data_IF_161181694290
#
_entry.id   IF_161181694290
#
_cell.length_a   1.000
_cell.length_b   1.000
_cell.length_c   1.000
_cell.angle_alpha   90.00
_cell.angle_beta   90.00
_cell.angle_gamma   90.00
#
_symmetry.space_group_name_H-M   'P 1'
#
loop_
_entity.id
_entity.type
_entity.pdbx_description
1 polymer ?
2 polymer ?
3 non-polymer ?
4 non-polymer ?
5 non-polymer ?
6 water ?
#
# COMPACT_ATOMS: atom_id res chain seq x y z
N UNK A 2 -3.65 27.42 2.61
CA UNK A 2 -4.31 26.84 1.44
C UNK A 2 -4.36 27.86 0.30
N UNK A 3 -3.17 28.33 -0.08
CA UNK A 3 -2.94 29.19 -1.24
C UNK A 3 -2.14 28.38 -2.28
N UNK A 4 -2.71 28.22 -3.48
CA UNK A 4 -2.20 27.31 -4.51
C UNK A 4 -0.98 27.90 -5.24
N UNK A 5 0.21 27.71 -4.67
CA UNK A 5 1.46 28.08 -5.32
C UNK A 5 2.03 26.87 -6.07
N UNK A 6 2.84 27.17 -7.09
CA UNK A 6 3.42 26.17 -7.97
C UNK A 6 4.90 26.02 -7.67
N UNK A 7 5.27 24.90 -7.04
CA UNK A 7 6.64 24.68 -6.58
C UNK A 7 7.50 23.89 -7.55
N UNK A 8 6.90 23.11 -8.44
CA UNK A 8 7.64 22.38 -9.46
C UNK A 8 7.93 23.30 -10.63
N UNK A 9 9.16 23.27 -11.14
CA UNK A 9 9.40 24.14 -12.28
C UNK A 9 8.82 23.56 -13.56
N UNK A 10 8.44 22.29 -13.55
CA UNK A 10 7.70 21.71 -14.66
C UNK A 10 7.02 20.45 -14.16
N UNK A 11 5.83 20.16 -14.70
CA UNK A 11 5.01 19.07 -14.22
C UNK A 11 5.42 17.78 -14.93
N UNK A 12 6.62 17.32 -14.58
CA UNK A 12 7.22 16.12 -15.16
C UNK A 12 8.07 15.42 -14.10
N UNK A 13 8.46 14.18 -14.41
CA UNK A 13 9.35 13.45 -13.51
C UNK A 13 10.62 14.25 -13.27
N UNK A 14 11.19 14.83 -14.34
CA UNK A 14 12.44 15.59 -14.21
C UNK A 14 12.24 16.76 -13.26
N UNK A 15 11.08 17.42 -13.34
CA UNK A 15 10.80 18.53 -12.44
C UNK A 15 10.65 18.07 -11.01
N UNK A 16 9.98 16.93 -10.79
CA UNK A 16 9.91 16.39 -9.43
C UNK A 16 11.31 16.13 -8.89
N UNK A 17 12.18 15.53 -9.71
CA UNK A 17 13.55 15.20 -9.29
C UNK A 17 14.31 16.43 -8.82
N UNK A 18 14.36 17.48 -9.64
CA UNK A 18 15.01 18.72 -9.20
C UNK A 18 14.39 19.23 -7.91
N UNK A 19 13.08 19.20 -7.80
CA UNK A 19 12.42 19.62 -6.57
C UNK A 19 12.88 18.76 -5.38
N UNK A 20 12.98 17.44 -5.56
CA UNK A 20 13.37 16.57 -4.44
C UNK A 20 14.77 16.89 -3.93
N UNK A 21 15.66 17.35 -4.81
CA UNK A 21 17.02 17.65 -4.43
C UNK A 21 17.24 19.14 -4.17
N UNK A 22 16.16 19.90 -4.07
CA UNK A 22 16.19 21.26 -3.56
C UNK A 22 15.91 21.26 -2.06
N UNK A 23 16.19 22.40 -1.41
CA UNK A 23 16.07 22.48 0.03
C UNK A 23 14.63 22.47 0.50
N UNK A 24 13.69 22.93 -0.33
CA UNK A 24 12.29 22.91 0.06
C UNK A 24 11.84 21.50 0.43
N UNK A 25 12.46 20.47 -0.13
CA UNK A 25 11.88 19.12 -0.11
C UNK A 25 12.59 18.28 0.95
N UNK A 26 12.01 18.24 2.15
CA UNK A 26 12.63 17.51 3.25
C UNK A 26 11.82 16.32 3.71
N UNK A 27 10.50 16.36 3.58
CA UNK A 27 9.60 15.35 4.16
C UNK A 27 8.75 14.74 3.05
N UNK A 28 8.96 13.45 2.78
CA UNK A 28 8.24 12.73 1.72
C UNK A 28 7.31 11.71 2.33
N UNK A 29 6.05 11.72 1.91
CA UNK A 29 5.05 10.71 2.26
C UNK A 29 4.75 9.88 1.02
N UNK A 30 4.88 8.57 1.14
CA UNK A 30 4.44 7.64 0.12
C UNK A 30 3.08 7.06 0.50
N UNK A 31 2.19 6.97 -0.49
CA UNK A 31 0.90 6.28 -0.38
C UNK A 31 0.88 5.18 -1.44
N UNK A 32 0.82 3.92 -1.00
CA UNK A 32 1.05 2.81 -1.92
C UNK A 32 -0.09 1.81 -1.81
N UNK A 33 -0.28 1.06 -2.89
CA UNK A 33 -1.31 0.03 -2.93
C UNK A 33 -0.83 -1.23 -3.61
N UNK A 34 -1.76 -2.09 -4.02
CA UNK A 34 -1.39 -3.44 -4.48
C UNK A 34 -0.58 -3.42 -5.77
N UNK A 35 -0.60 -2.30 -6.50
CA UNK A 35 0.22 -2.19 -7.68
C UNK A 35 1.71 -2.27 -7.41
N UNK A 36 2.16 -1.92 -6.20
CA UNK A 36 3.60 -2.01 -5.94
C UNK A 36 4.05 -3.41 -5.59
N UNK A 37 3.13 -4.35 -5.37
CA UNK A 37 3.49 -5.73 -5.09
C UNK A 37 3.09 -6.73 -6.16
N UNK A 38 2.43 -6.30 -7.23
CA UNK A 38 2.07 -7.24 -8.28
C UNK A 38 3.29 -7.82 -8.98
N UNK A 39 4.36 -7.03 -9.13
CA UNK A 39 5.56 -7.60 -9.75
C UNK A 39 6.28 -8.55 -8.79
N UNK A 40 5.81 -8.63 -7.54
CA UNK A 40 6.27 -9.64 -6.59
C UNK A 40 5.40 -10.90 -6.57
N UNK A 41 4.40 -11.02 -7.43
CA UNK A 41 3.58 -12.22 -7.43
C UNK A 41 2.34 -12.15 -6.57
N UNK A 42 1.98 -10.97 -6.07
CA UNK A 42 0.72 -10.78 -5.35
C UNK A 42 -0.20 -9.99 -6.26
N UNK A 43 -1.26 -10.60 -6.78
CA UNK A 43 -2.15 -9.88 -7.69
C UNK A 43 -2.89 -8.74 -7.00
N UNK A 44 -3.26 -7.73 -7.78
CA UNK A 44 -4.08 -6.64 -7.25
C UNK A 44 -5.55 -7.03 -7.37
N UNK A 45 -6.45 -6.07 -7.13
CA UNK A 45 -7.89 -6.33 -7.15
C UNK A 45 -8.55 -6.01 -8.48
N UNK A 46 -8.28 -4.85 -9.06
CA UNK A 46 -9.11 -4.35 -10.14
C UNK A 46 -8.43 -4.43 -11.51
N UNK A 47 -7.20 -4.93 -11.59
CA UNK A 47 -6.63 -5.21 -12.90
C UNK A 47 -7.51 -6.21 -13.64
N UNK A 48 -8.05 -5.87 -14.81
CA UNK A 48 -8.83 -6.86 -15.56
C UNK A 48 -7.96 -8.05 -15.93
N UNK A 49 -8.51 -9.26 -15.72
CA UNK A 49 -7.84 -10.51 -16.05
C UNK A 49 -6.99 -11.00 -14.87
N UNK A 50 -5.94 -10.24 -14.52
CA UNK A 50 -5.04 -10.65 -13.46
C UNK A 50 -5.55 -10.26 -12.06
N UNK A 51 -6.46 -9.31 -11.98
CA UNK A 51 -6.97 -8.87 -10.68
C UNK A 51 -7.80 -9.95 -10.01
N UNK A 52 -7.93 -9.80 -8.68
CA UNK A 52 -8.67 -10.79 -7.89
C UNK A 52 -10.15 -10.81 -8.31
N UNK A 53 -10.72 -9.65 -8.61
CA UNK A 53 -12.15 -9.59 -8.89
C UNK A 53 -12.53 -10.39 -10.12
N UNK A 54 -11.60 -10.58 -11.05
CA UNK A 54 -11.80 -11.44 -12.21
C UNK A 54 -11.43 -12.90 -11.94
N UNK A 55 -11.21 -13.28 -10.67
CA UNK A 55 -10.69 -14.61 -10.37
C UNK A 55 -11.31 -15.22 -9.11
N UNK A 56 -12.58 -14.90 -8.83
CA UNK A 56 -13.26 -15.39 -7.63
C UNK A 56 -14.50 -16.22 -7.96
N UNK A 57 -14.66 -16.62 -9.22
CA UNK A 57 -15.80 -17.45 -9.60
C UNK A 57 -15.89 -18.71 -8.76
N UNK A 58 -14.75 -19.31 -8.43
CA UNK A 58 -14.68 -20.64 -7.83
C UNK A 58 -14.99 -20.68 -6.34
N UNK A 59 -15.27 -19.54 -5.70
CA UNK A 59 -15.45 -19.53 -4.26
C UNK A 59 -16.92 -19.50 -3.84
N UNK A 60 -17.83 -19.83 -4.76
CA UNK A 60 -19.24 -20.04 -4.44
C UNK A 60 -19.85 -18.83 -3.72
N UNK A 61 -19.17 -17.69 -3.79
CA UNK A 61 -19.60 -16.54 -3.03
C UNK A 61 -20.90 -15.98 -3.58
N UNK A 62 -21.69 -15.29 -2.75
CA UNK A 62 -22.69 -14.38 -3.30
C UNK A 62 -22.08 -13.58 -4.43
N UNK A 63 -21.45 -12.46 -4.09
CA UNK A 63 -20.79 -11.60 -5.06
C UNK A 63 -19.28 -11.60 -4.82
N UNK A 64 -18.50 -10.96 -5.69
CA UNK A 64 -17.04 -11.04 -5.51
C UNK A 64 -16.56 -10.39 -4.23
N UNK A 65 -17.06 -9.19 -3.90
CA UNK A 65 -16.49 -8.41 -2.80
C UNK A 65 -16.71 -9.05 -1.43
N UNK A 66 -17.65 -9.98 -1.30
CA UNK A 66 -17.98 -10.53 0.02
C UNK A 66 -16.77 -11.18 0.70
N UNK A 67 -15.85 -11.75 -0.06
CA UNK A 67 -14.75 -12.50 0.55
C UNK A 67 -13.79 -11.60 1.32
N UNK A 68 -13.91 -10.28 1.18
CA UNK A 68 -13.12 -9.32 1.97
C UNK A 68 -13.98 -8.46 2.88
N UNK A 69 -15.16 -8.92 3.27
CA UNK A 69 -16.04 -8.18 4.17
C UNK A 69 -16.09 -8.91 5.50
N UNK A 70 -15.94 -8.16 6.60
CA UNK A 70 -15.86 -8.76 7.92
C UNK A 70 -17.14 -9.52 8.25
N UNK A 71 -18.29 -8.95 7.90
CA UNK A 71 -19.57 -9.62 8.14
C UNK A 71 -19.54 -11.04 7.57
N UNK A 72 -19.42 -11.13 6.25
CA UNK A 72 -19.34 -12.42 5.58
C UNK A 72 -18.25 -13.31 6.17
N UNK A 73 -17.08 -12.73 6.50
CA UNK A 73 -16.00 -13.51 7.10
C UNK A 73 -16.43 -14.12 8.44
N UNK A 74 -17.20 -13.38 9.23
CA UNK A 74 -17.64 -13.91 10.53
C UNK A 74 -18.59 -15.10 10.36
N UNK A 75 -19.54 -15.00 9.42
CA UNK A 75 -20.39 -16.14 9.08
C UNK A 75 -19.59 -17.32 8.53
N UNK A 76 -18.72 -17.05 7.55
CA UNK A 76 -18.03 -18.10 6.80
C UNK A 76 -16.58 -17.73 6.53
N UNK A 77 -15.66 -18.10 7.43
CA UNK A 77 -14.25 -17.74 7.25
C UNK A 77 -13.50 -18.61 6.25
N UNK A 78 -14.07 -19.74 5.82
CA UNK A 78 -13.34 -20.73 5.02
C UNK A 78 -12.93 -20.22 3.64
N UNK A 79 -13.83 -19.53 2.91
CA UNK A 79 -13.43 -19.02 1.58
C UNK A 79 -12.20 -18.13 1.64
N UNK A 80 -12.24 -17.10 2.49
CA UNK A 80 -11.06 -16.27 2.67
C UNK A 80 -9.80 -17.10 2.94
N UNK A 81 -9.90 -18.09 3.82
CA UNK A 81 -8.71 -18.88 4.15
C UNK A 81 -8.29 -19.79 3.02
N UNK A 82 -9.25 -20.26 2.21
CA UNK A 82 -8.90 -20.96 0.99
C UNK A 82 -8.19 -20.03 0.01
N UNK A 83 -8.77 -18.85 -0.22
CA UNK A 83 -8.10 -17.82 -1.02
C UNK A 83 -6.70 -17.54 -0.48
N UNK A 84 -6.57 -17.41 0.84
CA UNK A 84 -5.26 -17.13 1.43
C UNK A 84 -4.23 -18.17 1.02
N UNK A 85 -4.63 -19.45 1.02
CA UNK A 85 -3.71 -20.51 0.63
C UNK A 85 -3.30 -20.37 -0.83
N UNK A 86 -4.26 -20.02 -1.69
CA UNK A 86 -3.96 -19.89 -3.12
C UNK A 86 -2.96 -18.77 -3.37
N UNK A 87 -3.10 -17.65 -2.64
CA UNK A 87 -2.27 -16.50 -2.91
C UNK A 87 -0.94 -16.51 -2.17
N UNK A 88 -0.81 -17.30 -1.11
CA UNK A 88 0.37 -17.23 -0.25
C UNK A 88 1.63 -17.48 -1.07
N UNK A 89 2.54 -16.50 -1.17
CA UNK A 89 3.74 -16.69 -2.00
C UNK A 89 4.78 -17.55 -1.31
N UNK A 90 5.44 -18.39 -2.10
CA UNK A 90 6.49 -19.23 -1.55
C UNK A 90 7.68 -18.43 -1.06
N UNK A 91 7.88 -17.25 -1.61
CA UNK A 91 9.01 -16.41 -1.27
C UNK A 91 8.52 -14.99 -1.16
N UNK A 92 8.93 -14.29 -0.10
CA UNK A 92 8.59 -12.89 0.07
C UNK A 92 9.78 -12.08 -0.39
N UNK A 93 9.66 -11.47 -1.57
CA UNK A 93 10.76 -10.68 -2.13
C UNK A 93 10.23 -9.29 -2.50
N UNK A 94 10.57 -8.24 -1.75
CA UNK A 94 10.06 -6.91 -2.08
C UNK A 94 10.58 -6.47 -3.44
N UNK A 95 9.90 -5.47 -4.02
CA UNK A 95 10.21 -5.03 -5.36
C UNK A 95 11.17 -3.84 -5.37
N UNK A 96 11.67 -3.54 -6.56
CA UNK A 96 12.39 -2.29 -6.82
C UNK A 96 11.66 -1.10 -6.18
N UNK A 97 10.37 -0.98 -6.47
CA UNK A 97 9.56 0.07 -5.87
C UNK A 97 9.69 0.07 -4.34
N UNK A 98 9.59 -1.10 -3.72
CA UNK A 98 9.76 -1.19 -2.28
C UNK A 98 11.13 -0.67 -1.85
N UNK A 99 12.18 -1.09 -2.55
CA UNK A 99 13.53 -0.66 -2.17
C UNK A 99 13.78 0.80 -2.49
N UNK A 100 13.03 1.37 -3.43
CA UNK A 100 13.12 2.81 -3.62
C UNK A 100 12.70 3.54 -2.34
N UNK A 101 11.59 3.10 -1.73
CA UNK A 101 11.15 3.71 -0.48
C UNK A 101 12.16 3.45 0.64
N UNK A 102 12.84 2.30 0.63
CA UNK A 102 13.94 2.07 1.56
C UNK A 102 15.07 3.06 1.35
N UNK A 103 15.29 3.48 0.10
CA UNK A 103 16.31 4.48 -0.18
C UNK A 103 15.90 5.83 0.38
N UNK A 104 14.63 6.22 0.22
CA UNK A 104 14.15 7.46 0.83
C UNK A 104 14.41 7.46 2.33
N UNK A 105 14.13 6.33 2.99
CA UNK A 105 14.43 6.23 4.41
C UNK A 105 15.92 6.45 4.67
N UNK A 106 16.76 5.66 3.99
CA UNK A 106 18.20 5.74 4.22
C UNK A 106 18.74 7.16 3.95
N UNK A 107 18.16 7.88 2.99
CA UNK A 107 18.57 9.24 2.69
C UNK A 107 17.93 10.29 3.60
N UNK A 108 17.14 9.88 4.60
CA UNK A 108 16.51 10.84 5.49
C UNK A 108 15.30 11.58 4.92
N UNK A 109 14.73 11.11 3.82
CA UNK A 109 13.64 11.84 3.19
C UNK A 109 12.26 11.31 3.58
N UNK A 110 12.15 10.06 4.03
CA UNK A 110 10.84 9.43 4.18
C UNK A 110 10.22 9.84 5.51
N UNK A 111 9.20 10.70 5.47
CA UNK A 111 8.41 10.97 6.67
C UNK A 111 7.49 9.80 7.00
N UNK A 112 6.86 9.22 6.00
CA UNK A 112 6.06 8.05 6.31
C UNK A 112 5.70 7.33 5.03
N UNK A 113 5.49 6.02 5.15
CA UNK A 113 4.85 5.24 4.10
C UNK A 113 3.52 4.75 4.63
N UNK A 114 2.45 5.19 4.00
CA UNK A 114 1.10 4.69 4.27
C UNK A 114 0.81 3.63 3.23
N UNK A 115 0.62 2.39 3.65
CA UNK A 115 0.37 1.30 2.72
C UNK A 115 -1.01 0.69 2.95
N UNK A 116 -1.68 0.37 1.85
CA UNK A 116 -2.90 -0.43 1.86
C UNK A 116 -2.62 -1.92 1.74
N UNK A 117 -1.36 -2.31 1.51
CA UNK A 117 -1.01 -3.71 1.35
C UNK A 117 -0.87 -4.43 2.69
N UNK A 118 -1.12 -5.72 2.69
CA UNK A 118 -1.04 -6.53 3.88
C UNK A 118 0.08 -7.57 3.80
N UNK A 119 0.92 -7.50 2.76
CA UNK A 119 1.86 -8.57 2.43
C UNK A 119 3.19 -8.47 3.18
N UNK A 120 3.39 -7.46 4.03
CA UNK A 120 4.60 -7.29 4.83
C UNK A 120 5.84 -6.93 4.02
N UNK A 121 5.71 -6.72 2.71
CA UNK A 121 6.91 -6.46 1.90
C UNK A 121 7.60 -5.16 2.29
N UNK A 122 6.85 -4.15 2.78
CA UNK A 122 7.50 -2.93 3.29
C UNK A 122 8.43 -3.22 4.45
N UNK A 123 8.02 -4.08 5.38
CA UNK A 123 8.91 -4.44 6.48
C UNK A 123 10.15 -5.18 5.99
N UNK A 124 9.96 -6.15 5.10
CA UNK A 124 11.10 -6.91 4.61
C UNK A 124 12.09 -6.00 3.88
N UNK A 125 11.60 -4.94 3.20
CA UNK A 125 12.51 -4.02 2.53
C UNK A 125 13.28 -3.14 3.50
N UNK A 126 12.98 -3.20 4.79
CA UNK A 126 13.69 -2.40 5.76
C UNK A 126 12.95 -1.17 6.27
N UNK A 127 11.65 -1.06 6.01
CA UNK A 127 10.84 -0.02 6.63
C UNK A 127 10.42 -0.44 8.03
N UNK A 128 10.63 0.43 9.01
CA UNK A 128 10.35 0.11 10.40
C UNK A 128 9.07 0.78 10.87
N UNK A 129 8.53 0.26 11.98
CA UNK A 129 7.25 0.75 12.49
C UNK A 129 7.18 2.27 12.59
N UNK A 130 8.31 2.95 12.82
CA UNK A 130 8.33 4.41 12.83
C UNK A 130 8.18 5.02 11.44
N UNK A 131 8.39 4.22 10.38
CA UNK A 131 8.29 4.66 9.00
C UNK A 131 6.95 4.35 8.35
N UNK A 132 6.19 3.43 8.95
CA UNK A 132 5.13 2.69 8.30
C UNK A 132 3.81 2.94 8.98
N UNK A 133 2.79 3.22 8.19
CA UNK A 133 1.42 3.04 8.66
C UNK A 133 0.79 1.99 7.76
N UNK A 134 0.59 0.78 8.31
CA UNK A 134 -0.13 -0.28 7.60
C UNK A 134 -1.61 0.02 7.78
N UNK A 135 -2.13 0.84 6.86
CA UNK A 135 -3.47 1.39 7.04
C UNK A 135 -4.54 0.30 7.06
N UNK A 136 -4.31 -0.81 6.37
CA UNK A 136 -5.28 -1.90 6.33
C UNK A 136 -4.75 -3.16 7.00
N UNK A 137 -3.84 -2.99 7.96
CA UNK A 137 -3.37 -4.11 8.74
C UNK A 137 -2.29 -4.90 8.03
N UNK A 138 -2.15 -6.16 8.44
CA UNK A 138 -1.03 -6.97 8.00
C UNK A 138 -1.34 -8.44 8.24
N UNK A 139 -0.74 -9.28 7.41
CA UNK A 139 -0.70 -10.70 7.68
C UNK A 139 0.38 -11.08 8.70
N UNK A 140 1.25 -10.15 9.10
CA UNK A 140 2.42 -10.53 9.90
C UNK A 140 2.02 -11.09 11.25
N UNK A 141 1.03 -10.49 11.92
CA UNK A 141 0.49 -11.05 13.15
C UNK A 141 -1.01 -11.29 13.01
N UNK A 142 -1.51 -12.20 13.86
CA UNK A 142 -2.90 -12.64 13.90
C UNK A 142 -3.36 -12.64 15.35
N UNK A 143 -4.66 -12.54 15.58
CA UNK A 143 -5.17 -12.56 16.94
C UNK A 143 -6.45 -13.37 17.02
N UNK A 144 -6.58 -14.14 18.11
CA UNK A 144 -7.86 -14.65 18.55
C UNK A 144 -8.90 -13.52 18.56
N UNK A 145 -10.06 -13.78 17.94
CA UNK A 145 -11.10 -12.77 17.78
C UNK A 145 -11.96 -12.55 19.04
N UNK A 146 -12.01 -13.48 19.97
CA UNK A 146 -12.91 -13.31 21.09
C UNK A 146 -12.34 -12.27 22.06
N UNK A 147 -13.17 -11.27 22.40
CA UNK A 147 -12.73 -10.17 23.26
C UNK A 147 -11.98 -10.69 24.49
N UNK A 148 -12.11 -12.00 24.76
CA UNK A 148 -11.38 -12.75 25.79
C UNK A 148 -9.93 -13.10 25.41
N UNK A 149 -9.64 -14.21 24.69
CA UNK A 149 -8.21 -14.52 24.55
C UNK A 149 -7.50 -13.30 23.94
N UNK A 150 -7.90 -12.87 22.74
CA UNK A 150 -7.11 -11.86 22.02
C UNK A 150 -5.64 -12.24 21.94
N UNK A 151 -5.30 -13.50 22.22
CA UNK A 151 -3.91 -13.91 22.16
C UNK A 151 -3.40 -13.84 20.73
N UNK A 152 -2.12 -13.54 20.61
CA UNK A 152 -1.46 -13.21 19.35
C UNK A 152 -0.71 -14.42 18.81
N UNK A 153 -0.74 -14.60 17.49
CA UNK A 153 -0.01 -15.67 16.84
C UNK A 153 0.85 -15.12 15.72
N UNK A 154 2.05 -15.66 15.52
CA UNK A 154 2.94 -15.13 14.48
C UNK A 154 2.53 -15.66 13.11
N UNK A 155 3.12 -15.06 12.07
CA UNK A 155 2.81 -15.52 10.71
C UNK A 155 3.18 -16.98 10.52
N UNK A 156 4.23 -17.44 11.20
CA UNK A 156 4.67 -18.82 11.05
C UNK A 156 3.55 -19.78 11.41
N UNK A 157 2.81 -19.46 12.47
CA UNK A 157 1.71 -20.31 12.93
C UNK A 157 0.49 -20.15 12.03
N UNK A 158 0.17 -18.93 11.64
CA UNK A 158 -0.96 -18.71 10.74
C UNK A 158 -0.73 -19.36 9.38
N UNK A 159 0.52 -19.32 8.88
CA UNK A 159 0.81 -19.97 7.61
C UNK A 159 0.54 -21.47 7.69
N UNK A 160 1.01 -22.13 8.75
CA UNK A 160 0.79 -23.56 8.87
C UNK A 160 -0.71 -23.89 8.83
N UNK A 161 -1.53 -23.15 9.60
CA UNK A 161 -2.97 -23.37 9.57
C UNK A 161 -3.53 -23.27 8.17
N UNK A 162 -3.09 -22.26 7.43
CA UNK A 162 -3.63 -21.99 6.10
C UNK A 162 -3.25 -23.09 5.12
N UNK A 163 -2.00 -23.54 5.18
CA UNK A 163 -1.53 -24.56 4.24
C UNK A 163 -2.04 -25.96 4.59
N UNK A 164 -2.32 -26.23 5.85
CA UNK A 164 -2.89 -27.51 6.25
C UNK A 164 -4.41 -27.47 6.18
N UNK A 165 -4.98 -26.36 5.70
CA UNK A 165 -6.41 -26.25 5.44
C UNK A 165 -7.25 -26.51 6.69
N UNK A 166 -6.69 -26.17 7.85
CA UNK A 166 -7.40 -26.19 9.12
C UNK A 166 -7.70 -24.74 9.49
N UNK A 167 -8.99 -24.41 9.64
CA UNK A 167 -9.40 -23.09 10.08
C UNK A 167 -8.75 -22.73 11.42
N UNK A 168 -8.02 -21.62 11.52
CA UNK A 168 -7.23 -21.31 12.73
C UNK A 168 -8.12 -21.07 13.95
N UNK A 169 -7.89 -21.85 14.99
CA UNK A 169 -8.59 -21.63 16.25
C UNK A 169 -7.56 -21.36 17.35
N UNK A 170 -7.96 -20.56 18.33
CA UNK A 170 -7.12 -20.20 19.47
C UNK A 170 -6.78 -21.44 20.27
N UNK A 171 -5.49 -21.62 20.57
CA UNK A 171 -5.10 -22.72 21.43
C UNK A 171 -5.62 -22.54 22.86
N UNK A 172 -5.80 -21.29 23.30
CA UNK A 172 -6.25 -20.98 24.65
C UNK A 172 -7.77 -20.96 24.81
N UNK A 173 -8.52 -20.61 23.77
CA UNK A 173 -9.96 -20.47 23.92
C UNK A 173 -10.76 -21.11 22.79
N UNK A 174 -10.11 -21.58 21.73
CA UNK A 174 -10.75 -22.26 20.60
C UNK A 174 -11.63 -21.33 19.77
N UNK A 175 -11.55 -20.01 20.01
CA UNK A 175 -12.14 -19.07 19.09
C UNK A 175 -11.34 -19.00 17.78
N UNK A 176 -11.95 -18.42 16.77
CA UNK A 176 -11.29 -18.24 15.48
C UNK A 176 -10.12 -17.27 15.62
N UNK A 177 -9.03 -17.54 14.90
CA UNK A 177 -7.85 -16.66 14.89
C UNK A 177 -7.78 -16.00 13.52
N UNK A 178 -7.77 -14.67 13.50
CA UNK A 178 -7.90 -13.86 12.30
C UNK A 178 -6.61 -13.09 12.02
N UNK A 179 -6.06 -13.12 10.80
CA UNK A 179 -4.94 -12.22 10.47
C UNK A 179 -5.29 -10.77 10.79
N UNK A 180 -4.27 -9.99 11.20
CA UNK A 180 -4.48 -8.60 11.62
C UNK A 180 -4.73 -7.68 10.43
N UNK A 181 -5.51 -8.18 9.50
CA UNK A 181 -5.95 -7.48 8.30
C UNK A 181 -7.20 -6.67 8.62
N UNK A 182 -7.31 -5.49 8.03
CA UNK A 182 -8.52 -4.68 8.19
C UNK A 182 -9.47 -5.04 7.06
N UNK A 183 -10.53 -5.79 7.38
CA UNK A 183 -11.54 -6.15 6.40
C UNK A 183 -12.41 -4.94 6.02
N UNK A 184 -13.08 -5.03 4.87
CA UNK A 184 -14.09 -4.03 4.54
C UNK A 184 -15.20 -4.04 5.59
N UNK A 185 -15.58 -2.85 6.05
CA UNK A 185 -16.51 -2.69 7.14
C UNK A 185 -15.88 -2.61 8.52
N UNK A 186 -14.56 -2.77 8.62
CA UNK A 186 -13.86 -2.67 9.90
C UNK A 186 -13.24 -1.29 10.04
N UNK A 187 -12.90 -0.94 11.28
CA UNK A 187 -12.30 0.35 11.58
C UNK A 187 -10.78 0.30 11.41
N UNK A 188 -10.22 1.30 10.72
CA UNK A 188 -8.79 1.37 10.55
C UNK A 188 -8.09 1.57 11.90
N UNK A 189 -6.84 1.14 12.01
CA UNK A 189 -6.11 1.31 13.26
C UNK A 189 -6.03 2.76 13.70
N UNK A 190 -5.88 2.93 15.02
CA UNK A 190 -5.77 4.27 15.59
C UNK A 190 -4.54 4.99 15.08
N UNK A 191 -3.47 4.23 14.83
CA UNK A 191 -2.24 4.85 14.37
C UNK A 191 -2.44 5.55 13.02
N UNK A 192 -3.38 5.05 12.20
CA UNK A 192 -3.66 5.68 10.92
C UNK A 192 -4.09 7.13 11.14
N UNK A 193 -4.99 7.34 12.08
CA UNK A 193 -5.54 8.68 12.30
C UNK A 193 -4.54 9.57 13.01
N UNK A 194 -3.86 9.03 14.02
CA UNK A 194 -2.89 9.82 14.77
C UNK A 194 -1.75 10.29 13.86
N UNK A 195 -1.29 9.42 12.96
CA UNK A 195 -0.22 9.85 12.06
C UNK A 195 -0.72 10.87 11.06
N UNK A 196 -1.93 10.68 10.52
CA UNK A 196 -2.32 11.56 9.44
C UNK A 196 -2.60 12.97 9.95
N UNK A 197 -3.05 13.11 11.19
CA UNK A 197 -3.31 14.44 11.72
C UNK A 197 -2.03 15.26 11.84
N UNK A 198 -0.91 14.59 12.06
CA UNK A 198 0.38 15.25 12.21
C UNK A 198 1.23 15.22 10.94
N UNK A 199 1.23 14.11 10.19
CA UNK A 199 2.14 13.98 9.06
C UNK A 199 1.82 15.00 7.96
N UNK A 200 0.55 15.29 7.73
CA UNK A 200 0.21 16.09 6.55
C UNK A 200 0.28 17.58 6.80
N UNK A 201 0.67 18.03 8.00
CA UNK A 201 0.95 19.44 8.22
C UNK A 201 2.27 19.85 7.60
N UNK A 202 3.21 18.91 7.45
CA UNK A 202 4.61 19.21 7.20
C UNK A 202 5.15 18.57 5.92
N UNK A 203 4.32 17.87 5.16
CA UNK A 203 4.78 17.08 4.02
C UNK A 203 5.10 18.00 2.85
N UNK A 204 6.20 17.71 2.15
CA UNK A 204 6.64 18.51 1.00
C UNK A 204 6.41 17.83 -0.34
N UNK A 205 6.13 16.53 -0.36
CA UNK A 205 5.94 15.79 -1.60
C UNK A 205 5.11 14.56 -1.29
N UNK A 206 4.04 14.35 -2.04
CA UNK A 206 3.27 13.11 -1.98
C UNK A 206 3.75 12.22 -3.10
N UNK A 207 4.11 10.99 -2.76
CA UNK A 207 4.50 9.99 -3.75
C UNK A 207 3.47 8.87 -3.69
N UNK A 208 2.62 8.80 -4.71
CA UNK A 208 1.49 7.88 -4.77
C UNK A 208 1.83 6.82 -5.79
N UNK A 209 1.80 5.54 -5.39
CA UNK A 209 2.29 4.47 -6.27
C UNK A 209 1.40 3.24 -6.20
N UNK A 210 1.04 2.70 -7.36
CA UNK A 210 0.30 1.45 -7.46
C UNK A 210 -0.99 1.36 -6.66
N UNK A 211 -1.88 2.34 -6.82
CA UNK A 211 -3.16 2.32 -6.13
C UNK A 211 -4.20 3.02 -6.99
N UNK A 212 -5.38 2.42 -7.07
CA UNK A 212 -6.48 3.03 -7.81
C UNK A 212 -7.19 4.11 -7.02
N UNK A 213 -6.78 4.36 -5.78
CA UNK A 213 -7.36 5.42 -4.95
C UNK A 213 -8.89 5.30 -4.86
N UNK A 214 -9.36 4.06 -4.71
CA UNK A 214 -10.79 3.77 -4.66
C UNK A 214 -11.26 3.21 -3.32
N UNK A 215 -10.42 3.22 -2.29
CA UNK A 215 -10.82 2.79 -0.96
C UNK A 215 -10.65 3.97 0.00
N UNK A 216 -11.68 4.24 0.78
CA UNK A 216 -11.76 5.26 1.81
C UNK A 216 -11.65 4.61 3.18
N UNK A 217 -11.15 5.33 4.19
CA UNK A 217 -10.62 6.70 4.06
C UNK A 217 -9.19 6.83 3.52
N UNK A 218 -8.58 5.73 3.07
CA UNK A 218 -7.20 5.83 2.60
C UNK A 218 -7.07 6.85 1.46
N UNK A 219 -7.97 6.79 0.48
CA UNK A 219 -7.82 7.65 -0.70
C UNK A 219 -7.92 9.13 -0.34
N UNK A 220 -8.61 9.47 0.74
CA UNK A 220 -8.71 10.88 1.13
C UNK A 220 -7.37 11.46 1.60
N UNK A 221 -6.37 10.62 1.84
CA UNK A 221 -5.07 11.13 2.26
C UNK A 221 -4.53 12.17 1.27
N UNK A 222 -4.84 12.05 -0.03
CA UNK A 222 -4.21 12.99 -0.97
C UNK A 222 -4.69 14.41 -0.73
N UNK A 223 -5.87 14.57 -0.13
CA UNK A 223 -6.43 15.88 0.12
C UNK A 223 -5.98 16.49 1.44
N UNK A 224 -5.20 15.74 2.22
CA UNK A 224 -4.74 16.23 3.52
C UNK A 224 -3.49 17.10 3.41
N UNK A 225 -2.67 16.90 2.39
CA UNK A 225 -1.48 17.73 2.21
C UNK A 225 -1.86 19.20 1.97
N UNK A 226 -1.03 20.14 2.39
CA UNK A 226 -1.25 21.53 1.97
C UNK A 226 -1.33 21.63 0.45
N UNK A 227 -1.98 22.70 -0.02
CA UNK A 227 -2.30 22.83 -1.43
C UNK A 227 -1.08 23.06 -2.31
N UNK A 228 0.04 23.47 -1.76
CA UNK A 228 1.20 23.66 -2.61
C UNK A 228 2.12 22.45 -2.63
N UNK A 229 1.77 21.39 -1.91
CA UNK A 229 2.62 20.20 -1.88
C UNK A 229 2.50 19.43 -3.19
N UNK A 230 3.59 19.27 -3.95
CA UNK A 230 3.54 18.49 -5.19
C UNK A 230 3.18 17.04 -4.92
N UNK A 231 2.53 16.43 -5.91
CA UNK A 231 2.01 15.07 -5.78
C UNK A 231 2.35 14.29 -7.05
N UNK A 232 3.21 13.28 -6.94
CA UNK A 232 3.56 12.45 -8.08
C UNK A 232 2.86 11.11 -7.97
N UNK A 233 2.11 10.76 -9.01
CA UNK A 233 1.51 9.43 -9.15
C UNK A 233 2.37 8.60 -10.10
N UNK A 234 2.76 7.41 -9.67
CA UNK A 234 3.47 6.44 -10.49
C UNK A 234 2.56 5.23 -10.54
N UNK A 235 2.00 4.94 -11.71
CA UNK A 235 0.92 3.96 -11.77
C UNK A 235 0.67 3.61 -13.23
N UNK A 236 0.06 2.43 -13.43
CA UNK A 236 -0.25 1.98 -14.79
C UNK A 236 -1.15 2.97 -15.52
N UNK A 237 -2.08 3.57 -14.80
CA UNK A 237 -3.02 4.52 -15.36
C UNK A 237 -3.29 5.63 -14.35
N UNK A 238 -3.91 6.70 -14.83
CA UNK A 238 -4.20 7.83 -13.96
C UNK A 238 -5.21 7.43 -12.88
N UNK A 239 -5.16 8.13 -11.76
CA UNK A 239 -6.07 7.80 -10.66
C UNK A 239 -6.19 9.03 -9.78
N UNK A 240 -7.23 9.04 -8.95
CA UNK A 240 -7.47 10.12 -8.01
C UNK A 240 -7.99 11.42 -8.57
N UNK A 241 -8.41 11.45 -9.84
CA UNK A 241 -9.09 12.63 -10.33
C UNK A 241 -10.53 12.62 -9.86
N UNK A 242 -11.10 13.81 -9.66
CA UNK A 242 -12.48 13.87 -9.21
C UNK A 242 -13.43 13.49 -10.33
N UNK A 243 -14.45 12.73 -9.98
CA UNK A 243 -15.54 12.42 -10.90
C UNK A 243 -16.14 13.71 -11.46
N UNK A 244 -16.50 13.73 -12.75
CA UNK A 244 -17.15 14.94 -13.30
C UNK A 244 -18.51 15.22 -12.69
N UNK A 245 -19.17 14.23 -12.09
CA UNK A 245 -20.46 14.45 -11.43
C UNK A 245 -20.32 14.64 -9.92
N UNK A 246 -19.49 13.83 -9.26
CA UNK A 246 -19.12 14.07 -7.86
C UNK A 246 -18.28 15.33 -7.73
N UNK A 254 -10.42 18.19 -3.52
CA UNK A 254 -8.99 18.25 -3.79
C UNK A 254 -8.44 16.98 -4.44
N UNK A 255 -9.08 16.57 -5.54
CA UNK A 255 -8.61 15.42 -6.31
C UNK A 255 -7.33 15.74 -7.05
N UNK A 256 -6.82 14.73 -7.74
CA UNK A 256 -5.66 14.93 -8.58
C UNK A 256 -6.04 15.69 -9.83
N UNK A 257 -5.19 16.62 -10.26
CA UNK A 257 -5.42 17.32 -11.52
C UNK A 257 -4.09 17.39 -12.28
N UNK A 258 -3.88 16.44 -13.20
CA UNK A 258 -2.72 16.44 -14.07
C UNK A 258 -2.92 17.23 -15.36
N UNK A 259 -4.16 17.38 -15.83
CA UNK A 259 -4.38 17.75 -17.21
C UNK A 259 -5.22 19.01 -17.43
N UNK A 260 -5.94 19.48 -16.42
CA UNK A 260 -6.81 20.63 -16.67
C UNK A 260 -5.97 21.90 -16.86
N UNK A 261 -6.64 22.97 -17.31
CA UNK A 261 -5.98 24.24 -17.53
C UNK A 261 -5.44 24.82 -16.21
N UNK A 262 -6.00 24.40 -15.07
CA UNK A 262 -5.56 24.85 -13.76
C UNK A 262 -4.53 23.92 -13.10
N UNK A 263 -4.04 22.89 -13.81
CA UNK A 263 -3.08 21.98 -13.21
C UNK A 263 -1.83 22.74 -12.80
N UNK A 264 -1.38 22.53 -11.55
CA UNK A 264 -0.21 23.27 -11.05
C UNK A 264 0.76 22.42 -10.22
N UNK A 265 0.35 21.28 -9.67
CA UNK A 265 1.27 20.51 -8.84
C UNK A 265 1.17 18.99 -8.96
N UNK A 266 0.27 18.45 -9.77
CA UNK A 266 0.10 17.00 -9.87
C UNK A 266 0.76 16.47 -11.12
N UNK A 267 1.44 15.34 -10.99
CA UNK A 267 2.22 14.74 -12.07
C UNK A 267 1.91 13.26 -12.14
N UNK A 268 1.61 12.78 -13.34
CA UNK A 268 1.26 11.38 -13.54
C UNK A 268 2.34 10.76 -14.41
N UNK A 269 3.12 9.84 -13.84
CA UNK A 269 4.09 9.04 -14.60
C UNK A 269 3.49 7.65 -14.78
N UNK A 270 3.23 7.27 -16.03
CA UNK A 270 2.39 6.13 -16.35
C UNK A 270 3.25 4.96 -16.81
N UNK A 271 3.13 3.85 -16.10
CA UNK A 271 3.92 2.67 -16.38
C UNK A 271 3.99 1.81 -15.13
N UNK A 272 4.95 0.87 -15.16
CA UNK A 272 5.20 0.00 -14.03
C UNK A 272 5.84 0.78 -12.90
N UNK A 273 5.46 0.44 -11.67
CA UNK A 273 6.03 1.15 -10.53
C UNK A 273 7.52 0.92 -10.45
N UNK A 274 7.96 -0.30 -10.82
CA UNK A 274 9.38 -0.61 -10.79
C UNK A 274 10.14 0.23 -11.78
N UNK A 275 9.53 0.47 -12.96
CA UNK A 275 10.17 1.27 -13.99
C UNK A 275 10.17 2.75 -13.62
N UNK A 276 9.07 3.22 -13.02
CA UNK A 276 8.98 4.62 -12.67
C UNK A 276 9.96 4.99 -11.57
N UNK A 277 10.07 4.14 -10.53
CA UNK A 277 11.05 4.38 -9.47
C UNK A 277 12.47 4.27 -9.99
N UNK A 278 12.74 3.33 -10.90
CA UNK A 278 14.05 3.27 -11.53
C UNK A 278 14.36 4.58 -12.25
N UNK A 279 13.43 5.06 -13.08
CA UNK A 279 13.66 6.30 -13.81
C UNK A 279 13.87 7.47 -12.84
N UNK A 280 13.10 7.50 -11.75
CA UNK A 280 13.25 8.62 -10.82
C UNK A 280 14.61 8.56 -10.13
N UNK A 281 15.05 7.36 -9.75
CA UNK A 281 16.35 7.20 -9.11
C UNK A 281 17.47 7.64 -10.05
N UNK A 282 17.40 7.25 -11.31
CA UNK A 282 18.42 7.72 -12.25
C UNK A 282 18.52 9.24 -12.23
N UNK A 283 17.40 9.94 -12.38
CA UNK A 283 17.43 11.41 -12.33
C UNK A 283 18.07 11.93 -11.05
N UNK A 284 17.90 11.22 -9.94
CA UNK A 284 18.43 11.60 -8.64
C UNK A 284 19.88 11.22 -8.44
N UNK A 285 20.50 10.50 -9.36
CA UNK A 285 21.81 9.97 -9.11
C UNK A 285 21.85 8.76 -8.21
N UNK A 286 20.70 8.10 -7.99
CA UNK A 286 20.58 6.97 -7.10
C UNK A 286 20.52 5.62 -7.82
N UNK A 287 20.63 5.61 -9.14
CA UNK A 287 20.33 4.38 -9.88
C UNK A 287 21.24 3.24 -9.43
N UNK A 288 22.55 3.49 -9.41
CA UNK A 288 23.47 2.45 -8.98
C UNK A 288 23.22 2.05 -7.52
N UNK A 289 23.03 3.03 -6.62
CA UNK A 289 22.62 2.67 -5.27
C UNK A 289 21.43 1.73 -5.28
N UNK A 290 20.44 1.99 -6.15
CA UNK A 290 19.22 1.21 -6.14
C UNK A 290 19.46 -0.17 -6.71
N UNK A 291 20.25 -0.28 -7.77
CA UNK A 291 20.56 -1.58 -8.33
C UNK A 291 21.35 -2.43 -7.34
N UNK A 292 22.37 -1.83 -6.70
CA UNK A 292 23.18 -2.55 -5.72
C UNK A 292 22.32 -3.03 -4.56
N UNK A 293 21.38 -2.18 -4.12
CA UNK A 293 20.54 -2.52 -2.97
C UNK A 293 19.61 -3.68 -3.29
N UNK A 294 18.93 -3.60 -4.46
CA UNK A 294 17.99 -4.63 -4.86
C UNK A 294 18.69 -5.96 -5.09
N UNK A 295 19.84 -5.91 -5.79
CA UNK A 295 20.59 -7.13 -6.07
C UNK A 295 21.11 -7.78 -4.80
N UNK A 296 21.64 -6.99 -3.87
CA UNK A 296 22.13 -7.56 -2.62
C UNK A 296 20.99 -8.16 -1.79
N UNK A 297 19.88 -7.44 -1.66
CA UNK A 297 18.79 -7.95 -0.82
C UNK A 297 18.09 -9.13 -1.48
N UNK A 298 17.88 -9.08 -2.80
CA UNK A 298 17.29 -10.25 -3.47
C UNK A 298 18.23 -11.45 -3.36
N UNK A 299 19.53 -11.21 -3.48
CA UNK A 299 20.47 -12.31 -3.34
C UNK A 299 20.41 -12.89 -1.93
N UNK A 300 20.32 -12.03 -0.92
CA UNK A 300 20.19 -12.55 0.44
C UNK A 300 18.92 -13.39 0.59
N UNK A 301 17.79 -12.89 0.08
CA UNK A 301 16.54 -13.64 0.20
C UNK A 301 16.59 -14.92 -0.63
N UNK A 302 17.18 -14.88 -1.83
CA UNK A 302 17.22 -16.08 -2.67
C UNK A 302 17.98 -17.20 -1.98
N UNK A 303 18.92 -16.85 -1.09
CA UNK A 303 19.73 -17.83 -0.38
C UNK A 303 19.18 -18.22 0.98
N UNK A 304 18.00 -17.72 1.36
CA UNK A 304 17.35 -18.19 2.60
C UNK A 304 16.85 -19.60 2.36
N UNK B 1 -13.90 6.65 10.61
CA UNK B 1 -14.80 5.85 9.76
C UNK B 1 -14.21 4.50 9.36
N UNK B 2 -15.00 3.69 8.67
CA UNK B 2 -14.68 2.30 8.37
C UNK B 2 -14.11 2.14 6.97
N UNK B 3 -13.37 1.07 6.78
CA UNK B 3 -12.86 0.76 5.45
C UNK B 3 -14.00 0.50 4.47
N UNK B 4 -14.20 1.39 3.50
CA UNK B 4 -15.33 1.29 2.58
C UNK B 4 -14.85 1.35 1.14
N UNK B 5 -15.73 0.95 0.22
CA UNK B 5 -15.42 0.89 -1.20
C UNK B 5 -15.81 2.17 -1.94
N UNK B 6 -16.33 2.00 -3.17
CA UNK B 6 -16.71 3.09 -4.06
C UNK B 6 -15.50 3.62 -4.82
#
# INVERSE_FOLDING_TARGET
>A
GSQKERLLDELTLEGVARYMQSERCRRVICLVGAGISTSAGIPDFRSPSTGLYDNLEKYHLPYPEAIFEISYFKKHPEPFFALAKELYPGQFKPTICHYFMRLLKDKGLLLRCYTQNIDTLERIAGLEQEDLVEAHGTFYTSHCVSASCRHEYPLSWMKEKIFSEVTPKCEDCQSLVKPDIVFFGESLPARFFSCMQSDFLKVDLLLVMGTSLQVQPFASLISKAPLSTPRLLINKEKAGQSDPFLGMIMGLGGGMDFDSKKAYRDVAWLGECDQGCLALAELLGWKKELEDLVRREHASIDAQ
>B
PRKQLA
#
